data_IF_732234306514
#
_entry.id   IF_732234306514
#
_cell.length_a   1.000
_cell.length_b   1.000
_cell.length_c   1.000
_cell.angle_alpha   90.00
_cell.angle_beta   90.00
_cell.angle_gamma   90.00
#
_symmetry.space_group_name_H-M   'P 1'
#
loop_
_entity.id
_entity.type
_entity.pdbx_description
1 polymer ?
#
# COMPACT_ATOMS: atom_id res chain seq x y z
N UNK A 1 -18.32 11.50 -11.86
CA UNK A 1 -18.38 10.79 -10.58
C UNK A 1 -19.29 9.27 -11.10
N UNK A 2 -20.72 9.36 -10.93
CA UNK A 2 -21.41 8.46 -11.53
C UNK A 2 -21.09 7.30 -12.33
N UNK A 3 -20.71 8.00 -13.51
CA UNK A 3 -20.14 6.99 -14.55
C UNK A 3 -19.04 6.66 -14.21
N UNK A 4 -18.19 6.93 -13.02
CA UNK A 4 -16.93 6.64 -12.93
C UNK A 4 -16.80 5.13 -11.46
N UNK A 5 -18.15 5.42 -10.98
CA UNK A 5 -18.22 4.01 -9.65
C UNK A 5 -19.17 3.18 -10.79
N UNK A 6 -19.35 3.11 -11.87
CA UNK A 6 -20.36 1.81 -12.15
C UNK A 6 -19.52 1.18 -13.12
N UNK A 7 -17.89 1.48 -13.01
CA UNK A 7 -16.84 0.92 -14.10
C UNK A 7 -15.94 -0.04 -13.16
N UNK A 8 -15.93 0.82 -11.70
CA UNK A 8 -15.37 0.22 -10.40
C UNK A 8 -14.95 1.26 -9.75
N UNK A 9 -15.01 0.32 -8.21
CA UNK A 9 -14.93 1.43 -6.97
C UNK A 9 -13.51 2.21 -7.25
N UNK A 10 -12.50 2.28 -7.74
CA UNK A 10 -11.52 2.24 -7.60
C UNK A 10 -11.18 3.73 -8.82
N UNK A 11 -12.17 3.52 -9.81
CA UNK A 11 -11.87 4.33 -10.38
C UNK A 11 -12.23 6.21 -10.44
N UNK A 12 -13.05 6.32 -9.95
CA UNK A 12 -12.86 7.79 -9.40
C UNK A 12 -11.59 8.18 -8.53
N UNK A 13 -11.04 7.46 -7.76
CA UNK A 13 -9.59 7.94 -7.54
C UNK A 13 -8.27 8.28 -8.11
N UNK A 14 -8.56 7.29 -9.33
CA UNK A 14 -7.24 7.76 -10.22
C UNK A 14 -7.96 9.22 -11.48
N UNK A 15 -8.85 9.91 -11.08
CA UNK A 15 -8.96 10.76 -11.92
C UNK A 15 -8.47 11.92 -11.72
N UNK A 16 -7.94 12.40 -10.68
CA UNK A 16 -7.53 13.50 -9.76
C UNK A 16 -5.90 13.59 -9.34
N UNK A 17 -5.38 12.33 -9.51
CA UNK A 17 -3.95 12.17 -9.36
C UNK A 17 -3.62 13.04 -8.15
N UNK A 18 -3.81 13.01 -7.13
CA UNK A 18 -4.30 13.35 -5.97
C UNK A 18 -4.74 12.35 -4.46
N UNK A 19 -3.41 11.95 -3.85
CA UNK A 19 -3.72 11.26 -2.29
C UNK A 19 -4.97 11.83 -1.78
N UNK A 20 -5.49 10.49 -1.73
CA UNK A 20 -6.80 11.32 -0.74
C UNK A 20 -7.28 9.95 0.58
N UNK A 21 -8.65 10.64 1.50
CA UNK A 21 -9.03 9.42 1.81
C UNK A 21 -10.30 9.54 1.48
N UNK A 22 -10.48 7.83 1.05
CA UNK A 22 -11.70 7.90 0.69
C UNK A 22 -13.11 7.10 1.55
N UNK A 23 -14.04 6.96 1.62
CA UNK A 23 -15.22 6.60 2.45
C UNK A 23 -15.78 6.09 2.03
N UNK A 24 -16.80 5.30 2.47
CA UNK A 24 -18.27 4.76 2.04
C UNK A 24 -17.78 3.39 1.65
N UNK A 25 -18.06 2.95 0.17
CA UNK A 25 -17.84 2.50 -1.18
C UNK A 25 -16.70 2.92 -1.58
N UNK A 26 -16.33 4.04 -1.56
CA UNK A 26 -14.63 4.88 -2.10
C UNK A 26 -15.62 6.05 -2.88
N UNK A 27 -16.65 6.04 -2.53
CA UNK A 27 -17.71 7.68 -3.26
C UNK A 27 -17.37 8.80 -2.63
N UNK A 28 -16.78 9.14 -1.57
CA UNK A 28 -16.77 9.88 -0.44
C UNK A 28 -15.15 10.35 -0.37
N UNK A 29 -14.96 11.42 -1.56
CA UNK A 29 -13.35 11.14 -1.27
C UNK A 29 -12.62 13.06 -0.84
N UNK A 30 -11.71 12.48 0.11
CA UNK A 30 -11.54 13.78 0.73
C UNK A 30 -9.55 14.15 0.25
N UNK A 31 -9.36 15.39 -0.60
CA UNK A 31 -7.80 15.39 -0.96
C UNK A 31 -7.35 15.14 0.21
N UNK A 32 -6.07 15.07 0.19
CA UNK A 32 -4.94 15.56 1.66
C UNK A 32 -3.64 16.19 0.49
N UNK A 33 -3.32 17.24 1.78
CA UNK A 33 -2.37 18.02 1.25
C UNK A 33 -1.06 17.81 2.32
N UNK A 34 -0.05 17.38 1.76
CA UNK A 34 1.46 16.70 2.28
C UNK A 34 2.34 16.58 1.06
N UNK A 35 3.81 16.95 1.82
CA UNK A 35 4.75 17.08 0.77
C UNK A 35 4.69 15.83 0.08
N UNK A 36 4.85 16.04 -1.51
CA UNK A 36 4.99 15.35 -2.79
C UNK A 36 6.09 15.88 -3.32
N UNK A 37 6.40 14.55 -4.23
CA UNK A 37 6.07 13.17 -4.49
C UNK A 37 6.86 12.15 -3.50
N UNK A 38 6.45 11.24 -3.44
CA UNK A 38 6.69 10.10 -2.51
C UNK A 38 7.65 9.17 -3.12
N UNK A 39 8.52 8.29 -2.75
CA UNK A 39 9.16 7.46 -3.69
C UNK A 39 9.08 5.89 -3.15
N UNK A 40 8.48 4.59 -3.90
CA UNK A 40 7.86 3.56 -3.60
C UNK A 40 9.23 2.75 -4.22
N UNK A 41 8.96 1.49 -3.24
CA UNK A 41 9.66 0.19 -3.71
C UNK A 41 8.57 -0.56 -3.53
N UNK A 42 8.13 -1.01 -4.76
CA UNK A 42 7.15 -2.21 -4.88
C UNK A 42 7.46 -3.44 -5.05
N UNK A 43 7.51 -4.57 -4.10
CA UNK A 43 8.40 -5.79 -4.24
C UNK A 43 6.35 -6.67 -4.49
N UNK A 44 6.57 -7.23 -6.14
CA UNK A 44 5.88 -8.69 -6.71
C UNK A 44 6.55 -10.00 -6.45
N UNK A 45 5.80 -10.86 -5.05
CA UNK A 45 6.13 -12.01 -5.46
C UNK A 45 5.08 -12.81 -6.48
N UNK A 46 5.62 -13.54 -7.26
CA UNK A 46 4.78 -14.23 -7.86
C UNK A 46 3.71 -15.26 -7.53
N UNK A 47 2.90 -14.94 -6.99
CA UNK A 47 1.81 -15.64 -6.44
C UNK A 47 0.45 -14.64 -6.56
N UNK A 48 -0.74 -15.20 -6.55
CA UNK A 48 -2.15 -14.88 -7.11
C UNK A 48 -2.79 -14.78 -5.88
N UNK A 49 -3.52 -13.68 -5.53
CA UNK A 49 -4.65 -13.62 -4.22
C UNK A 49 -5.92 -13.50 -4.26
N UNK A 50 -6.59 -14.30 -4.10
CA UNK A 50 -8.06 -13.84 -4.52
C UNK A 50 -8.59 -12.94 -3.76
N UNK A 51 -8.71 -11.72 -4.37
CA UNK A 51 -9.52 -10.79 -3.53
C UNK A 51 -10.63 -10.88 -2.98
N UNK A 52 -11.62 -11.98 -3.12
CA UNK A 52 -12.73 -12.09 -2.47
C UNK A 52 -12.10 -13.01 -1.16
N UNK A 53 -11.14 -13.88 -1.16
CA UNK A 53 -10.97 -15.02 -0.09
C UNK A 53 -10.40 -13.68 0.87
N UNK A 54 -9.22 -12.61 0.55
CA UNK A 54 -8.99 -11.81 1.15
C UNK A 54 -9.50 -11.10 2.26
N UNK A 55 -10.56 -10.43 1.71
CA UNK A 55 -11.95 -9.81 2.00
C UNK A 55 -12.66 -10.80 3.08
N UNK A 56 -12.65 -12.44 3.07
CA UNK A 56 -13.37 -13.08 3.59
C UNK A 56 -12.38 -13.63 5.33
N UNK A 57 -11.07 -12.80 5.45
CA UNK A 57 -10.09 -12.95 6.31
C UNK A 57 -10.55 -11.42 7.29
N UNK A 58 -11.08 -10.61 7.07
CA UNK A 58 -11.31 -9.39 7.87
C UNK A 58 -12.19 -9.89 9.21
N UNK A 59 -11.25 -9.07 9.84
CA UNK A 59 -12.06 -8.57 11.02
C UNK A 59 -12.77 -7.29 11.25
N UNK A 60 -13.42 -7.28 10.74
CA UNK A 60 -14.26 -5.51 11.19
C UNK A 60 -13.95 -5.05 12.65
N UNK A 61 -13.17 -4.03 12.80
CA UNK A 61 -13.16 -3.42 13.25
C UNK A 61 -14.18 -2.40 13.75
N UNK A 62 -14.69 -2.37 14.96
CA UNK A 62 -16.15 -1.72 14.88
C UNK A 62 -15.49 0.05 15.51
N UNK A 63 -14.13 0.34 15.61
CA UNK A 63 -13.74 1.36 15.94
C UNK A 63 -13.98 2.44 14.89
N UNK A 64 -14.68 4.05 15.11
CA UNK A 64 -14.91 4.91 14.04
C UNK A 64 -13.43 5.49 13.85
N UNK A 65 -12.64 5.35 12.89
CA UNK A 65 -11.31 5.96 12.65
C UNK A 65 -11.28 7.30 11.97
N UNK A 66 -11.62 8.23 13.31
CA UNK A 66 -11.04 9.50 12.92
C UNK A 66 -9.98 9.78 12.43
N UNK A 67 -8.98 9.39 11.35
CA UNK A 67 -8.24 9.81 10.94
C UNK A 67 -7.76 11.28 10.17
N UNK A 68 -7.26 11.91 10.71
CA UNK A 68 -6.61 13.64 11.12
C UNK A 68 -5.49 13.23 10.27
N UNK A 69 -5.03 13.17 8.91
CA UNK A 69 -3.40 13.45 8.54
C UNK A 69 -3.38 14.55 7.63
N UNK A 70 -2.24 15.47 8.44
CA UNK A 70 -1.80 16.99 8.27
C UNK A 70 -0.46 17.02 7.57
N UNK A 71 0.28 15.79 7.68
CA UNK A 71 1.30 15.58 7.04
C UNK A 71 1.90 14.25 6.77
N UNK A 72 3.05 13.71 6.20
CA UNK A 72 2.80 12.62 5.81
C UNK A 72 3.44 11.65 6.85
N UNK A 73 4.33 12.34 7.89
CA UNK A 73 4.22 11.26 9.43
C UNK A 73 3.01 10.94 10.09
N UNK A 74 1.57 11.46 9.87
CA UNK A 74 0.11 11.03 10.16
C UNK A 74 -0.06 9.43 9.75
N UNK A 75 0.23 9.51 8.29
CA UNK A 75 0.02 8.74 7.20
C UNK A 75 0.98 7.33 7.60
N UNK A 76 2.51 7.72 8.24
CA UNK A 76 3.07 6.76 8.55
C UNK A 76 2.37 6.20 9.78
N UNK A 77 1.79 7.11 11.03
CA UNK A 77 1.36 6.50 12.22
C UNK A 77 0.42 5.42 11.82
N UNK A 78 -0.42 5.80 10.95
CA UNK A 78 -1.68 4.77 10.50
C UNK A 78 -1.73 3.77 9.30
N UNK A 79 -0.45 3.88 9.08
CA UNK A 79 -0.29 3.07 7.79
C UNK A 79 -0.40 1.55 8.13
N UNK A 80 -1.84 0.55 8.07
CA UNK A 80 -2.25 -0.47 8.18
C UNK A 80 -3.24 -0.64 7.31
N UNK A 81 -3.05 -1.99 7.16
CA UNK A 81 -4.20 -2.64 5.60
C UNK A 81 -4.80 -3.72 6.42
N UNK A 82 -5.99 -3.98 7.26
CA UNK A 82 -6.72 -4.95 7.54
C UNK A 82 -6.63 -6.19 7.34
N UNK A 83 -6.27 -6.42 5.84
CA UNK A 83 -6.27 -7.49 5.00
C UNK A 83 -4.66 -8.47 4.99
N UNK A 84 -3.84 -7.51 5.82
CA UNK A 84 -2.79 -8.07 5.46
C UNK A 84 -2.59 -9.28 6.55
N UNK A 85 -3.05 -9.04 7.80
CA UNK A 85 -2.82 -10.20 8.94
C UNK A 85 -3.40 -11.51 8.44
N UNK A 86 -4.50 -11.92 7.90
CA UNK A 86 -4.96 -12.70 7.20
C UNK A 86 -4.13 -13.19 5.37
N UNK A 87 -3.79 -12.31 5.35
CA UNK A 87 -3.39 -12.93 4.10
C UNK A 87 -1.84 -13.27 4.39
N UNK A 88 -1.16 -13.13 5.46
CA UNK A 88 0.17 -13.46 5.50
C UNK A 88 -0.14 -14.47 6.66
N UNK A 89 -1.09 -14.68 6.76
CA UNK A 89 -1.24 -16.33 7.99
C UNK A 89 -1.01 -17.11 6.92
N UNK A 90 -1.61 -16.87 5.63
CA UNK A 90 -1.61 -18.61 4.44
C UNK A 90 -0.26 -17.73 3.69
N UNK A 91 0.10 -16.83 3.50
CA UNK A 91 0.79 -16.57 2.30
C UNK A 91 1.80 -15.88 2.76
N UNK A 92 2.75 -17.24 2.78
CA UNK A 92 4.38 -16.58 3.52
C UNK A 92 5.09 -15.76 2.76
N UNK A 93 4.72 -15.65 1.62
CA UNK A 93 5.48 -14.64 0.73
C UNK A 93 5.44 -13.19 0.76
N UNK A 94 3.96 -13.15 1.26
CA UNK A 94 3.83 -11.42 2.18
C UNK A 94 4.92 -11.00 2.79
N UNK A 95 4.86 -12.28 4.38
CA UNK A 95 5.51 -11.96 4.97
C UNK A 95 7.29 -11.76 4.51
N UNK A 96 7.53 -12.84 4.01
CA UNK A 96 9.07 -12.75 2.98
C UNK A 96 9.00 -11.52 2.33
N UNK A 97 8.29 -10.86 1.79
CA UNK A 97 8.31 -9.51 0.73
C UNK A 97 8.41 -8.30 1.88
N UNK A 98 8.09 -8.12 3.04
CA UNK A 98 8.15 -7.31 4.25
C UNK A 98 9.49 -7.65 4.76
N UNK A 99 9.95 -8.43 5.15
CA UNK A 99 11.13 -9.09 5.57
C UNK A 99 12.31 -8.51 5.01
N UNK A 100 12.50 -8.85 3.41
CA UNK A 100 13.23 -8.18 2.30
C UNK A 100 13.47 -6.88 2.64
N UNK A 101 12.06 -6.01 2.24
CA UNK A 101 12.48 -4.49 2.40
C UNK A 101 12.94 -4.03 4.23
N UNK A 102 12.64 -4.84 4.99
CA UNK A 102 12.70 -4.32 6.02
C UNK A 102 14.16 -4.68 5.99
N UNK A 103 14.91 -5.50 6.08
CA UNK A 103 16.24 -6.44 6.11
C UNK A 103 17.50 -5.21 4.86
N UNK A 104 16.19 -4.76 3.80
CA UNK A 104 17.32 -3.62 3.41
C UNK A 104 17.50 -2.16 3.85
N UNK A 105 16.64 -2.04 4.78
CA UNK A 105 16.59 -1.11 5.56
C UNK A 105 15.13 0.27 5.24
N UNK A 106 14.13 -0.48 4.66
CA UNK A 106 12.93 0.03 4.43
C UNK A 106 12.29 0.39 6.20
N UNK A 107 12.51 1.43 6.33
CA UNK A 107 11.30 1.53 7.27
C UNK A 107 9.80 1.35 7.35
N UNK A 108 9.09 1.82 6.27
CA UNK A 108 7.64 2.21 6.32
C UNK A 108 7.44 0.65 5.03
N UNK A 109 6.72 0.10 5.47
CA UNK A 109 6.09 -1.69 4.66
C UNK A 109 5.30 -1.67 5.06
N UNK A 110 4.17 -2.34 3.67
CA UNK A 110 3.00 -2.90 3.92
C UNK A 110 2.63 -3.47 2.75
N UNK A 111 1.69 -4.36 2.64
CA UNK A 111 0.81 -4.96 1.48
C UNK A 111 -0.28 -4.03 0.67
N UNK A 112 -0.16 -3.17 -0.38
CA UNK A 112 -0.89 -2.93 -1.04
C UNK A 112 -2.45 -3.76 -1.48
N UNK A 113 -3.34 -3.17 -0.73
CA UNK A 113 -5.00 -3.65 -0.99
C UNK A 113 -4.98 -5.11 -0.83
N UNK A 114 -5.37 -6.01 -1.16
CA UNK A 114 -5.96 -7.65 -1.23
C UNK A 114 -4.07 -8.48 -1.39
N UNK A 115 -2.82 -7.57 -1.85
CA UNK A 115 -1.85 -8.10 -2.41
C UNK A 115 -1.99 -9.11 -3.60
N UNK A 116 -1.36 -9.32 -4.19
CA UNK A 116 0.46 -9.65 -3.71
C UNK A 116 1.60 -8.47 -3.34
N UNK A 117 1.25 -7.58 -4.10
CA UNK A 117 2.31 -6.84 -3.93
C UNK A 117 2.38 -6.00 -2.48
N UNK A 118 3.93 -5.86 -2.44
CA UNK A 118 4.48 -5.00 -0.80
C UNK A 118 4.91 -4.22 -0.94
N UNK A 119 4.95 -2.78 -0.52
CA UNK A 119 5.68 -1.53 -0.81
C UNK A 119 6.24 -1.06 0.55
N UNK A 120 7.23 -0.82 0.09
CA UNK A 120 8.32 0.42 0.83
C UNK A 120 8.14 1.71 0.22
N UNK A 121 8.18 2.56 1.71
CA UNK A 121 7.87 4.20 1.35
C UNK A 121 8.99 4.95 1.60
N UNK A 122 8.98 6.11 1.28
CA UNK A 122 9.94 6.81 0.97
C UNK A 122 9.74 8.63 0.95
N UNK A 123 10.37 9.29 1.52
CA UNK A 123 10.14 11.20 1.17
C UNK A 123 11.27 11.36 0.21
N UNK A 124 12.43 10.42 0.09
CA UNK A 124 13.37 10.87 -0.83
C UNK A 124 13.90 9.63 -1.54
N UNK A 125 14.30 10.31 -2.63
CA UNK A 125 15.01 9.66 -3.65
C UNK A 125 15.81 8.78 -3.58
N UNK A 126 16.87 9.43 -2.85
CA UNK A 126 18.13 9.15 -2.45
C UNK A 126 18.02 7.78 -1.61
N UNK A 127 17.25 7.68 -0.65
CA UNK A 127 17.20 6.86 0.77
C UNK A 127 16.50 5.45 -0.28
N UNK A 128 15.27 5.90 -1.25
CA UNK A 128 14.99 4.86 -2.06
C UNK A 128 15.85 4.24 -2.74
N UNK A 129 16.66 4.77 -3.29
CA UNK A 129 17.90 4.12 -4.37
C UNK A 129 18.63 3.41 -3.73
N UNK A 130 19.11 3.29 -2.25
CA UNK A 130 19.81 3.09 -0.94
C UNK A 130 19.28 1.75 -1.17
N UNK A 131 17.98 1.46 -0.43
CA UNK A 131 17.52 0.07 -0.08
C UNK A 131 17.23 0.08 -1.07
N UNK A 132 17.01 0.23 -2.52
CA UNK A 132 16.68 -0.88 -3.48
C UNK A 132 18.01 -1.51 -4.47
N UNK A 133 19.05 -1.07 -4.19
CA UNK A 133 20.46 -1.71 -4.03
C UNK A 133 21.04 -2.57 -3.01
N UNK A 134 20.40 -2.37 -2.04
CA UNK A 134 20.47 -3.54 -0.87
C UNK A 134 19.46 -4.16 -0.96
N UNK A 135 18.54 -4.29 -1.53
CA UNK A 135 17.31 -4.84 -1.97
C UNK A 135 17.34 -6.53 -2.35
N UNK A 136 17.49 -7.56 -1.51
CA UNK A 136 17.45 -9.02 -2.31
C UNK A 136 16.20 -9.52 -2.22
N UNK A 137 16.20 -10.45 -2.96
CA UNK A 137 14.98 -10.77 -3.56
C UNK A 137 15.17 -12.35 -3.82
N UNK A 138 14.40 -13.17 -2.93
CA UNK A 138 14.09 -14.68 -3.91
C UNK A 138 14.00 -14.66 -5.36
N UNK A 139 14.36 -15.86 -6.19
CA UNK A 139 14.54 -16.21 -7.21
C UNK A 139 13.02 -15.69 -7.74
N UNK A 140 12.69 -15.27 -9.35
CA UNK A 140 11.31 -15.36 -9.90
C UNK A 140 10.59 -14.05 -9.22
N UNK A 141 11.17 -13.04 -7.96
CA UNK A 141 10.76 -12.16 -7.87
C UNK A 141 11.26 -10.81 -8.10
N UNK A 142 9.50 -9.77 -8.51
CA UNK A 142 9.84 -8.87 -9.33
C UNK A 142 9.71 -7.55 -8.28
N UNK A 143 10.99 -6.34 -8.40
CA UNK A 143 10.83 -5.23 -7.74
C UNK A 143 11.19 -3.86 -8.81
N UNK A 144 10.27 -3.18 -8.22
CA UNK A 144 10.27 -1.41 -9.02
C UNK A 144 10.32 -0.91 -7.80
N UNK A 145 11.64 0.45 -8.40
CA UNK A 145 11.43 1.75 -7.62
C UNK A 145 10.24 2.82 -9.09
N UNK A 146 9.62 3.51 -8.09
CA UNK A 146 8.83 3.85 -9.04
C UNK A 146 8.81 5.42 -8.25
N UNK A 147 8.65 6.74 -8.39
CA UNK A 147 8.23 7.86 -8.10
C UNK A 147 6.62 8.00 -8.09
N UNK A 148 6.11 8.40 -7.07
CA UNK A 148 4.92 8.69 -6.74
C UNK A 148 4.20 9.72 -7.29
N UNK A 149 2.56 10.23 -7.44
CA UNK A 149 2.02 11.48 -8.30
C UNK A 149 2.65 12.56 -7.73
#
# INVERSE_FOLDING_TARGET
MEMASQLGSDIPFFLFKKPAIATGKGEKIKFLSFPLPLWYIIVCPPIRISTAWAYQQIRLTTVEFQIKINALKDILKYLQNDLERGVESRFVEIKRAKECLKSAGCRYVIMSGSGSSVIGIFSNKIEAQKVKKALVLPKGWQSFLVKGL
#
